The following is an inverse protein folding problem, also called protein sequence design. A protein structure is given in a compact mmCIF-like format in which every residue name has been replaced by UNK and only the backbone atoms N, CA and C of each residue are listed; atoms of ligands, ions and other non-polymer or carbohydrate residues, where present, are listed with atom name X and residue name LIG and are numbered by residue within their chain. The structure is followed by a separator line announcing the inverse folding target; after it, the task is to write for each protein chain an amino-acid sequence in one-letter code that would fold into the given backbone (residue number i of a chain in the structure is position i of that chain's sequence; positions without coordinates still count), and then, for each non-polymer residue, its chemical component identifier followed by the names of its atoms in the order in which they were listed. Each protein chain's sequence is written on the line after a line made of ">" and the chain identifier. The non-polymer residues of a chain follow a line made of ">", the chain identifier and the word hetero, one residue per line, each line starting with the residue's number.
data_IF_942754928937
#
_entry.id   IF_942754928937
#
_cell.length_a   1.000
_cell.length_b   1.000
_cell.length_c   1.000
_cell.angle_alpha   90.00
_cell.angle_beta   90.00
_cell.angle_gamma   90.00
#
_symmetry.space_group_name_H-M   'P 1'
#
loop_
_entity.id
_entity.type
_entity.pdbx_description
1 polymer ?
#
# COMPACT_ATOMS: atom_id res chain seq x y z
N UNK A 1 2.88 14.19 26.87
CA UNK A 1 2.62 14.60 25.43
C UNK A 1 2.13 13.60 25.13
N UNK A 2 0.30 13.57 24.62
CA UNK A 2 -0.21 12.86 24.32
C UNK A 2 0.12 12.58 23.01
N UNK A 3 0.92 11.64 23.01
CA UNK A 3 1.43 11.20 21.41
C UNK A 3 0.05 10.94 20.23
N UNK A 4 -0.05 11.55 19.49
CA UNK A 4 -1.58 11.38 18.52
C UNK A 4 -1.03 10.68 17.36
N UNK A 5 -2.08 9.30 17.74
CA UNK A 5 -2.43 8.28 16.86
C UNK A 5 -3.27 8.23 15.46
N UNK A 6 -2.27 7.42 14.47
CA UNK A 6 -3.91 7.77 13.30
C UNK A 6 -4.79 6.84 13.33
N UNK A 7 -5.75 7.43 13.41
CA UNK A 7 -7.03 6.80 12.61
C UNK A 7 -7.51 5.72 11.81
N UNK A 8 -6.42 5.32 11.32
CA UNK A 8 -6.49 4.09 10.52
C UNK A 8 -5.51 3.17 10.63
N UNK A 9 -4.54 3.80 11.06
CA UNK A 9 -3.29 2.31 11.35
C UNK A 9 -2.76 2.40 13.02
N UNK A 10 -3.64 3.12 13.78
CA UNK A 10 -3.10 2.94 15.39
C UNK A 10 -1.63 3.59 15.65
N UNK A 11 -0.82 3.21 14.35
CA UNK A 11 0.74 4.12 15.02
C UNK A 11 0.81 5.75 14.77
N UNK A 12 1.80 5.62 15.56
CA UNK A 12 2.27 7.18 15.66
C UNK A 12 1.98 8.41 14.77
N UNK A 13 1.36 9.30 14.68
CA UNK A 13 1.13 11.05 13.69
C UNK A 13 2.75 11.35 13.54
N UNK A 14 3.49 10.96 12.67
CA UNK A 14 4.87 11.91 12.54
C UNK A 14 4.69 12.79 11.74
N UNK A 15 3.96 12.22 10.82
CA UNK A 15 3.15 12.81 9.00
C UNK A 15 1.86 12.96 9.02
N UNK A 16 1.68 14.12 9.02
CA UNK A 16 -0.18 14.27 8.97
C UNK A 16 0.00 14.47 6.90
N UNK A 17 -1.71 14.28 6.64
CA UNK A 17 -2.09 14.26 5.50
C UNK A 17 -3.57 14.47 5.64
N UNK A 18 -3.76 15.67 5.06
CA UNK A 18 -5.25 16.36 4.95
C UNK A 18 -5.40 17.22 3.33
N UNK A 19 -6.74 17.07 3.20
CA UNK A 19 -7.24 17.96 2.24
C UNK A 19 -8.03 19.15 2.84
N UNK A 20 -8.60 20.08 1.93
CA UNK A 20 -9.38 21.31 2.45
C UNK A 20 -10.20 21.01 3.42
N UNK A 21 -10.62 19.92 3.91
CA UNK A 21 -11.29 19.54 5.08
C UNK A 21 -11.45 19.75 6.22
N UNK A 22 -9.63 19.74 5.95
CA UNK A 22 -8.82 19.97 7.47
C UNK A 22 -8.68 18.57 8.37
N UNK A 23 -9.20 17.51 8.01
CA UNK A 23 -9.09 16.67 9.37
C UNK A 23 -7.60 15.95 8.99
N UNK A 24 -6.91 15.89 9.95
CA UNK A 24 -5.38 15.96 10.35
C UNK A 24 -5.10 14.17 10.67
N UNK A 25 -6.53 13.69 11.45
CA UNK A 25 -6.23 12.49 11.88
C UNK A 25 -4.99 11.21 11.62
N UNK A 26 -4.66 11.34 10.37
CA UNK A 26 -4.43 10.51 9.51
C UNK A 26 -3.04 10.32 8.87
N UNK A 27 -2.53 9.50 9.09
CA UNK A 27 -0.83 9.37 8.58
C UNK A 27 -0.63 9.60 6.71
N UNK A 28 0.22 10.36 6.37
CA UNK A 28 0.84 10.48 5.23
C UNK A 28 0.86 8.91 4.52
N UNK A 29 1.01 8.15 4.68
CA UNK A 29 1.19 6.63 4.83
C UNK A 29 -0.06 5.88 4.14
N UNK A 30 -1.48 6.31 5.11
CA UNK A 30 -2.28 5.71 4.85
C UNK A 30 -3.30 6.29 4.05
N UNK A 31 -3.05 7.56 3.79
CA UNK A 31 -3.52 8.57 2.87
C UNK A 31 -3.23 7.93 1.63
N UNK A 32 -2.22 8.34 1.19
CA UNK A 32 -1.22 7.84 0.15
C UNK A 32 -1.87 6.21 -0.02
N UNK A 33 -1.95 5.36 0.65
CA UNK A 33 -2.13 3.75 0.15
C UNK A 33 -3.62 3.93 -0.16
N UNK A 34 -4.65 4.84 0.07
CA UNK A 34 -6.01 4.74 -0.22
C UNK A 34 -6.07 5.92 -1.49
N UNK A 35 -5.32 6.77 -1.80
CA UNK A 35 -5.34 7.35 -2.86
C UNK A 35 -4.37 6.87 -4.18
N UNK A 36 -3.02 5.69 -3.66
CA UNK A 36 -2.81 5.31 -5.16
C UNK A 36 -2.86 3.77 -5.12
N UNK A 37 -3.20 3.20 -4.01
CA UNK A 37 -3.69 1.24 -4.19
C UNK A 37 -5.10 1.45 -4.15
N UNK A 38 -5.71 2.18 -3.84
CA UNK A 38 -7.54 1.99 -4.37
C UNK A 38 -7.82 3.12 -4.95
N UNK A 39 -7.40 3.91 -5.48
CA UNK A 39 -8.15 5.24 -5.90
C UNK A 39 -8.86 5.32 -5.62
N UNK A 40 -9.10 5.82 -4.15
CA UNK A 40 -9.84 6.64 -3.41
C UNK A 40 -9.23 8.11 -3.10
N UNK A 41 -9.97 9.17 -3.45
CA UNK A 41 -9.44 10.15 -3.18
C UNK A 41 -10.51 10.66 -2.26
N UNK A 42 -11.05 10.36 -1.54
CA UNK A 42 -11.72 11.01 -0.35
C UNK A 42 -11.56 11.26 0.60
N UNK A 43 -11.76 11.95 1.56
CA UNK A 43 -11.28 11.90 3.07
C UNK A 43 -11.96 10.32 3.64
N UNK A 44 -10.75 9.68 4.71
CA UNK A 44 -11.16 8.92 5.36
C UNK A 44 -12.37 9.15 7.03
N UNK A 45 -11.77 10.48 6.95
CA UNK A 45 -13.16 10.59 8.07
C UNK A 45 -14.50 11.21 7.77
N UNK A 46 -14.14 12.27 6.86
CA UNK A 46 -15.65 12.98 6.66
C UNK A 46 -16.05 12.37 4.99
N UNK A 47 -15.40 11.65 4.04
CA UNK A 47 -15.59 11.56 3.27
C UNK A 47 -15.53 12.29 2.15
N UNK A 48 -15.29 13.39 2.50
CA UNK A 48 -15.43 14.31 1.03
C UNK A 48 -14.54 14.53 0.21
N UNK A 49 -14.62 14.80 -0.93
CA UNK A 49 -13.43 14.24 -2.11
C UNK A 49 -12.92 15.62 -1.94
N UNK A 50 -11.16 14.85 -1.96
CA UNK A 50 -10.08 16.00 -1.70
C UNK A 50 -9.50 15.26 -2.84
N UNK A 51 -9.61 16.42 -4.28
CA UNK A 51 -8.43 16.46 -5.56
C UNK A 51 -7.23 16.35 -4.65
N UNK A 52 -6.79 17.19 -4.52
CA UNK A 52 -5.29 17.45 -3.68
C UNK A 52 -5.41 16.89 -2.17
N UNK A 53 -4.75 17.17 -1.82
CA UNK A 53 -3.53 17.04 -0.46
C UNK A 53 -2.67 17.40 0.12
N UNK A 54 -2.71 18.05 1.34
CA UNK A 54 -0.87 18.65 1.77
C UNK A 54 -0.52 17.51 3.15
N UNK A 55 0.42 17.33 2.72
CA UNK A 55 1.46 16.68 3.68
C UNK A 55 2.67 17.57 4.74
N UNK A 56 2.74 17.20 5.60
CA UNK A 56 3.48 18.28 6.43
C UNK A 56 3.43 17.32 7.77
N UNK A 57 4.72 17.73 8.59
CA UNK A 57 5.53 16.96 9.69
C UNK A 57 4.31 17.44 11.02
N UNK A 58 3.60 16.75 11.74
CA UNK A 58 3.32 17.13 13.05
C UNK A 58 3.69 17.39 14.03
N UNK A 59 3.56 18.30 14.85
CA UNK A 59 3.96 19.21 15.83
C UNK A 59 2.69 20.14 16.66
N UNK A 60 1.73 18.71 16.90
CA UNK A 60 0.59 19.72 18.03
C UNK A 60 0.14 21.29 17.66
N UNK A 61 -0.02 21.84 18.24
CA UNK A 61 -0.47 23.15 18.29
C UNK A 61 0.28 23.70 17.30
N UNK A 62 1.51 23.68 16.81
CA UNK A 62 2.59 24.60 16.30
C UNK A 62 2.30 23.80 15.11
N UNK A 63 1.83 22.39 14.55
CA UNK A 63 1.93 22.26 13.04
C UNK A 63 1.83 23.18 11.65
N UNK A 64 2.04 23.68 11.16
CA UNK A 64 2.12 24.35 10.26
C UNK A 64 1.02 24.21 8.94
N UNK A 65 -0.10 24.79 8.91
CA UNK A 65 -1.30 24.41 8.03
C UNK A 65 -1.53 25.15 7.04
N UNK A 66 -1.82 24.88 5.83
CA UNK A 66 -2.40 24.93 4.43
C UNK A 66 -3.53 25.31 4.61
N UNK A 67 -4.53 26.37 4.89
CA UNK A 67 -6.35 26.70 4.88
C UNK A 67 -5.97 26.73 3.62
N UNK A 68 -5.61 27.33 2.85
CA UNK A 68 -6.38 27.95 1.52
C UNK A 68 -5.44 26.99 0.39
N UNK A 69 -6.52 26.07 -0.27
CA UNK A 69 -5.56 25.15 -1.58
C UNK A 69 -6.32 25.47 -2.44
N UNK A 70 -6.31 26.98 -2.85
CA UNK A 70 -6.84 27.55 -3.84
C UNK A 70 -5.21 28.28 -4.33
N UNK A 71 -4.49 28.29 -2.98
CA UNK A 71 -2.93 28.87 -3.71
C UNK A 71 -1.99 27.62 -4.64
N UNK A 72 -3.17 26.55 -4.75
CA UNK A 72 -1.97 25.21 -4.89
C UNK A 72 -1.79 25.47 -6.75
N UNK A 73 -0.83 24.84 -7.50
CA UNK A 73 -1.24 25.47 -9.25
C UNK A 73 -2.04 24.13 -9.51
N UNK A 74 -2.94 25.14 -10.39
CA UNK A 74 -3.69 23.86 -11.30
C UNK A 74 -3.56 22.86 -11.96
N UNK A 75 -2.62 22.72 -12.68
CA UNK A 75 -1.64 21.30 -13.06
C UNK A 75 -0.17 20.92 -12.75
N UNK A 76 -0.04 20.84 -11.51
CA UNK A 76 1.07 20.45 -11.03
C UNK A 76 1.87 19.33 -11.55
N UNK A 77 3.09 19.43 -12.05
CA UNK A 77 4.38 18.68 -12.90
C UNK A 77 4.56 17.67 -11.39
N UNK A 78 5.04 16.47 -11.71
CA UNK A 78 5.97 15.93 -10.61
C UNK A 78 7.28 16.46 -10.53
N UNK A 79 7.29 16.65 -9.15
CA UNK A 79 8.96 17.20 -8.31
C UNK A 79 8.45 18.44 -7.90
N UNK A 80 9.20 19.59 -7.96
CA UNK A 80 9.47 20.72 -6.74
C UNK A 80 8.59 21.48 -7.93
N UNK A 81 7.35 22.29 -7.15
CA UNK A 81 6.61 23.14 -7.53
C UNK A 81 6.52 24.30 -6.82
N UNK A 82 6.57 25.70 -7.31
CA UNK A 82 6.06 26.76 -6.71
C UNK A 82 7.42 27.49 -5.61
N UNK A 83 8.29 26.67 -6.18
CA UNK A 83 9.87 26.90 -5.36
C UNK A 83 10.24 26.16 -3.97
N UNK A 84 8.85 25.55 -3.31
CA UNK A 84 9.24 25.20 -1.85
C UNK A 84 8.27 24.00 -1.66
N UNK A 85 7.47 23.87 -2.37
CA UNK A 85 6.65 22.64 -2.30
C UNK A 85 7.00 21.12 -3.73
N UNK A 86 6.86 19.85 -2.94
CA UNK A 86 6.96 18.65 -3.80
C UNK A 86 5.48 18.20 -3.96
N UNK A 87 5.78 17.62 -5.67
CA UNK A 87 3.62 17.51 -5.84
C UNK A 87 4.42 15.70 -5.94
N UNK A 88 3.80 14.87 -6.14
CA UNK A 88 3.45 13.42 -6.07
C UNK A 88 2.51 13.43 -7.20
N UNK A 89 2.65 13.24 -8.61
CA UNK A 89 1.67 13.07 -9.61
C UNK A 89 0.43 12.15 -9.58
N UNK A 90 0.90 10.83 -9.02
CA UNK A 90 0.17 10.00 -9.14
C UNK A 90 -0.92 9.82 -7.97
N UNK A 91 -0.08 10.54 -7.02
CA UNK A 91 -1.50 10.59 -5.98
C UNK A 91 -2.20 11.83 -5.37
N UNK A 92 -1.39 12.74 -5.88
CA UNK A 92 -1.74 14.09 -5.64
C UNK A 92 -1.74 15.06 -4.70
N UNK A 93 -0.30 14.70 -4.34
CA UNK A 93 -0.21 14.82 -3.14
C UNK A 93 0.84 15.69 -3.17
N UNK A 94 0.90 17.09 -1.71
CA UNK A 94 1.98 18.17 -1.78
C UNK A 94 2.57 18.08 -1.05
N UNK A 95 3.76 18.52 -0.55
CA UNK A 95 4.69 17.69 0.61
C UNK A 95 5.60 19.13 0.82
N UNK A 96 5.45 19.63 2.14
CA UNK A 96 6.21 20.82 2.09
C UNK A 96 8.05 19.75 2.68
N UNK A 97 7.84 18.91 2.80
CA UNK A 97 9.62 18.29 3.15
C UNK A 97 10.01 17.41 2.03
N UNK A 98 10.94 17.17 1.55
CA UNK A 98 11.59 16.79 0.24
C UNK A 98 12.03 15.45 0.46
N UNK A 99 12.24 15.14 2.16
CA UNK A 99 12.26 13.61 2.33
C UNK A 99 11.24 12.50 2.62
N UNK A 100 10.07 13.22 2.75
CA UNK A 100 8.56 12.73 3.16
C UNK A 100 8.10 12.07 1.71
N UNK A 101 8.42 13.23 0.64
CA UNK A 101 8.30 13.38 -0.64
C UNK A 101 8.83 12.17 -1.18
N UNK A 102 10.32 12.16 -0.94
CA UNK A 102 10.98 10.90 -1.52
C UNK A 102 10.55 9.56 -1.32
N UNK A 103 10.53 9.35 0.24
CA UNK A 103 10.34 8.69 0.89
C UNK A 103 8.52 7.99 0.08
N UNK A 104 7.73 8.72 0.33
CA UNK A 104 6.06 8.13 -0.53
C UNK A 104 6.51 8.00 -1.99
N UNK A 105 7.25 8.97 -2.82
CA UNK A 105 7.37 8.57 -3.87
C UNK A 105 8.35 6.92 -4.51
N UNK A 106 9.38 6.49 -3.18
CA UNK A 106 9.69 5.45 -3.25
C UNK A 106 8.75 4.18 -3.01
N UNK A 107 7.86 4.60 -1.91
CA UNK A 107 6.59 3.14 -1.53
C UNK A 107 5.79 3.33 -2.91
N UNK A 108 5.81 4.30 -3.95
CA UNK A 108 4.72 4.09 -5.01
C UNK A 108 5.37 3.37 -5.95
N UNK A 109 6.86 2.92 -6.10
CA UNK A 109 7.08 2.40 -6.91
C UNK A 109 7.47 1.23 -7.37
N UNK A 110 7.51 0.30 -8.09
CA UNK A 110 7.86 -1.31 -8.49
C UNK A 110 9.39 -0.95 -8.26
N UNK A 111 10.27 -1.65 -6.91
CA UNK A 111 10.96 -1.83 -6.77
C UNK A 111 11.34 -3.03 -5.59
N UNK A 112 12.67 -3.52 -5.98
CA UNK A 112 13.28 -4.72 -5.49
C UNK A 112 13.98 -4.45 -4.17
N UNK A 113 13.19 -5.02 -2.93
CA UNK A 113 13.42 -4.24 -1.55
C UNK A 113 14.75 -5.62 -0.91
N UNK A 114 14.88 -6.55 -1.79
CA UNK A 114 15.96 -7.65 -1.64
C UNK A 114 17.24 -6.67 -2.10
N UNK A 115 17.00 -6.38 -3.47
CA UNK A 115 18.09 -5.22 -3.99
C UNK A 115 18.55 -3.62 -3.11
N UNK A 116 17.74 -3.20 -2.75
CA UNK A 116 18.09 -2.63 -1.64
C UNK A 116 18.56 -2.44 -0.65
N UNK A 117 18.46 -3.69 0.08
CA UNK A 117 19.07 -3.74 1.14
C UNK A 117 20.81 -4.10 1.09
N UNK A 118 20.92 -5.00 -0.34
CA UNK A 118 22.20 -5.23 -0.38
C UNK A 118 23.42 -4.62 -1.15
N UNK A 119 22.98 -2.90 -0.86
CA UNK A 119 24.01 -1.70 -1.02
C UNK A 119 25.52 -1.87 -0.66
N UNK A 120 26.16 -2.88 -0.22
CA UNK A 120 27.62 -3.25 0.38
C UNK A 120 28.61 -3.41 -0.26
N UNK A 121 27.86 -3.20 -1.85
CA UNK A 121 29.15 -3.95 -2.87
C UNK A 121 28.87 -3.79 -4.18
N UNK A 122 28.13 -3.16 -5.31
CA UNK A 122 28.23 -3.02 -6.32
C UNK A 122 28.24 -1.54 -7.07
N UNK A 123 28.76 -0.99 -7.54
CA UNK A 123 28.85 0.08 -8.12
C UNK A 123 27.68 0.01 -9.72
N UNK A 124 26.75 -0.71 -9.74
CA UNK A 124 25.74 0.06 -10.83
C UNK A 124 24.81 0.97 -9.94
N UNK A 125 24.77 1.99 -9.81
CA UNK A 125 24.08 2.74 -9.09
C UNK A 125 22.60 3.03 -9.80
N UNK A 126 21.97 2.23 -10.88
CA UNK A 126 20.85 2.27 -10.88
C UNK A 126 19.47 0.84 -10.34
N UNK A 127 19.00 2.00 -9.19
CA UNK A 127 17.72 1.31 -9.33
C UNK A 127 16.98 1.01 -10.16
N UNK A 128 17.10 -0.18 -10.11
CA UNK A 128 16.39 -1.16 -11.50
C UNK A 128 14.88 -0.97 -11.06
N UNK A 129 14.22 -0.26 -12.63
CA UNK A 129 12.82 0.50 -12.80
C UNK A 129 12.19 -0.88 -13.08
N UNK A 130 11.44 -1.13 -12.48
CA UNK A 130 10.32 -2.36 -13.45
C UNK A 130 9.30 -1.25 -13.65
N UNK A 131 9.31 -2.12 -15.08
CA UNK A 131 8.27 -1.24 -15.72
C UNK A 131 6.65 -2.15 -15.73
N UNK A 132 6.76 -3.45 -14.91
CA UNK A 132 5.30 -4.00 -14.24
C UNK A 132 6.10 -4.63 -13.60
N UNK A 133 4.76 -5.71 -12.92
CA UNK A 133 4.75 -6.43 -11.60
C UNK A 133 5.27 -7.61 -12.02
N UNK A 134 5.14 -7.96 -13.16
CA UNK A 134 5.45 -9.24 -13.86
C UNK A 134 7.03 -9.16 -14.22
N UNK A 135 7.60 -8.03 -14.69
CA UNK A 135 8.95 -7.95 -14.81
C UNK A 135 10.14 -7.91 -12.91
N UNK A 136 9.02 -7.42 -12.22
CA UNK A 136 9.56 -7.48 -11.11
C UNK A 136 9.55 -8.83 -9.91
N UNK A 137 8.32 -9.76 -10.48
CA UNK A 137 8.38 -11.15 -10.57
C UNK A 137 9.30 -12.06 -10.74
N UNK A 138 9.37 -11.95 -12.27
CA UNK A 138 10.67 -12.31 -12.59
C UNK A 138 12.32 -12.23 -12.19
N UNK A 139 12.67 -10.87 -12.08
CA UNK A 139 13.71 -10.61 -11.27
C UNK A 139 14.02 -10.97 -9.62
N UNK A 140 12.88 -10.89 -9.20
CA UNK A 140 12.76 -11.46 -7.59
C UNK A 140 13.38 -13.31 -7.93
N UNK A 141 12.15 -13.84 -8.93
CA UNK A 141 12.42 -15.39 -9.09
C UNK A 141 14.14 -15.72 -9.74
N UNK A 142 14.53 -15.09 -10.58
CA UNK A 142 15.68 -15.02 -11.14
C UNK A 142 17.12 -14.64 -9.98
N UNK A 143 17.39 -13.76 -9.35
CA UNK A 143 18.02 -13.09 -8.76
C UNK A 143 18.07 -13.25 -7.25
N UNK A 144 16.68 -13.40 -7.37
CA UNK A 144 16.73 -14.09 -5.76
C UNK A 144 16.44 -14.96 -5.05
N UNK A 145 16.02 -15.82 -5.62
CA UNK A 145 14.96 -17.27 -5.29
C UNK A 145 13.89 -16.79 -4.86
N UNK A 146 13.10 -15.25 -4.80
CA UNK A 146 11.91 -14.99 -4.17
C UNK A 146 10.66 -14.93 -5.14
N UNK A 147 9.32 -15.51 -4.26
CA UNK A 147 8.42 -15.42 -4.66
C UNK A 147 7.04 -14.49 -4.46
N UNK A 148 6.38 -13.65 -5.18
CA UNK A 148 5.33 -12.94 -4.33
C UNK A 148 4.02 -13.99 -4.54
N UNK A 149 3.25 -14.44 -3.35
CA UNK A 149 2.22 -14.90 -3.55
C UNK A 149 1.31 -13.79 -4.39
N UNK A 150 0.44 -14.92 -5.47
CA UNK A 150 -0.21 -14.17 -7.12
C UNK A 150 -1.85 -13.70 -5.75
N UNK A 151 -2.09 -14.11 -4.89
CA UNK A 151 -3.38 -13.74 -4.41
C UNK A 151 -3.30 -12.33 -3.43
N UNK A 152 -2.45 -12.25 -2.51
CA UNK A 152 -1.82 -11.36 -1.60
C UNK A 152 -1.32 -9.84 -2.34
N UNK A 153 -0.70 -10.21 -3.69
CA UNK A 153 -0.75 -9.29 -4.43
C UNK A 153 -1.62 -8.83 -4.71
N UNK A 154 -3.16 -9.27 -5.26
CA UNK A 154 -4.23 -8.63 -5.81
C UNK A 154 -5.56 -8.15 -4.57
N UNK A 155 -5.33 -9.10 -3.54
CA UNK A 155 -6.08 -8.82 -2.17
C UNK A 155 -5.69 -7.95 -1.33
N UNK A 156 -3.97 -8.22 -1.05
CA UNK A 156 -3.74 -6.94 0.16
C UNK A 156 -3.57 -5.87 -0.30
N UNK A 157 -4.03 -5.09 0.26
CA UNK A 157 -4.44 -3.47 -0.60
C UNK A 157 -3.23 -2.53 0.08
N UNK A 158 -1.63 -3.25 -0.17
CA UNK A 158 -0.68 -2.48 0.41
C UNK A 158 0.05 -2.23 -0.39
N UNK A 159 1.52 -1.30 -0.96
CA UNK A 159 2.04 -1.36 -1.65
C UNK A 159 3.26 -2.64 -1.73
N UNK A 160 3.56 -1.84 -3.26
CA UNK A 160 3.95 -3.44 -4.22
C UNK A 160 5.37 -4.12 -2.70
N UNK A 161 6.16 -2.70 -2.63
CA UNK A 161 7.11 -3.33 -1.46
C UNK A 161 7.31 -3.68 -0.31
N UNK A 162 5.64 -3.62 -0.05
CA UNK A 162 5.38 -4.03 1.72
C UNK A 162 4.70 -5.07 1.67
N UNK A 163 4.73 -5.90 0.36
CA UNK A 163 4.17 -7.53 0.14
C UNK A 163 5.17 -8.41 0.77
N UNK A 164 4.96 -9.51 1.12
CA UNK A 164 5.90 -10.41 1.91
C UNK A 164 6.50 -11.30 0.84
N UNK A 165 7.88 -12.05 0.42
CA UNK A 165 8.48 -12.65 -0.21
C UNK A 165 8.79 -13.27 0.29
N UNK A 166 8.64 -14.62 -0.62
CA UNK A 166 8.83 -15.88 0.02
C UNK A 166 9.97 -17.02 -0.54
N UNK A 167 10.52 -18.22 -0.21
CA UNK A 167 11.13 -18.97 -0.81
C UNK A 167 10.06 -20.03 -1.33
N UNK A 168 10.54 -20.21 -2.46
CA UNK A 168 8.74 -21.79 -3.29
C UNK A 168 8.38 -22.14 -1.90
N UNK A 169 9.11 -23.18 -1.02
CA UNK A 169 8.68 -23.92 -0.10
C UNK A 169 7.79 -22.86 1.03
N UNK A 170 8.03 -21.70 1.37
CA UNK A 170 7.82 -20.58 2.11
C UNK A 170 6.24 -19.99 1.24
N UNK A 171 6.17 -20.46 0.21
CA UNK A 171 4.91 -19.75 -0.58
C UNK A 171 3.88 -21.07 -0.74
N UNK A 172 4.24 -22.20 -0.87
CA UNK A 172 3.25 -23.69 -0.66
C UNK A 172 2.75 -23.75 0.43
N UNK A 173 3.36 -23.09 2.06
CA UNK A 173 3.31 -23.32 3.23
C UNK A 173 2.29 -21.99 3.32
N UNK A 174 2.70 -20.90 3.29
CA UNK A 174 1.54 -19.50 2.70
C UNK A 174 0.25 -20.17 2.35
N UNK A 175 0.12 -20.74 1.03
CA UNK A 175 -1.09 -21.13 0.55
C UNK A 175 -1.93 -22.04 1.46
N UNK A 176 -1.07 -23.09 2.06
CA UNK A 176 -1.57 -24.29 2.10
C UNK A 176 -2.01 -24.13 3.52
N UNK A 177 -1.42 -24.15 4.62
CA UNK A 177 -1.24 -23.45 6.03
C UNK A 177 -1.23 -22.42 6.57
N UNK A 178 -0.84 -21.58 5.81
CA UNK A 178 -0.50 -20.19 6.13
C UNK A 178 0.93 -19.79 6.71
N UNK A 179 0.96 -18.34 7.33
CA UNK A 179 2.71 -18.41 7.52
C UNK A 179 3.37 -19.61 8.96
N UNK A 180 4.02 -19.77 8.54
CA UNK A 180 4.72 -20.40 9.90
C UNK A 180 5.66 -20.09 10.57
N UNK A 181 6.11 -18.30 10.58
CA UNK A 181 6.92 -17.85 11.12
C UNK A 181 6.89 -17.04 12.32
N UNK A 182 7.34 -17.05 13.32
CA UNK A 182 7.44 -15.88 14.71
C UNK A 182 8.09 -14.55 14.34
N UNK A 183 7.97 -14.21 13.61
CA UNK A 183 8.93 -13.16 13.12
C UNK A 183 7.79 -11.80 13.22
N UNK A 184 6.34 -12.03 13.28
CA UNK A 184 5.74 -10.98 13.18
C UNK A 184 5.33 -10.70 14.56
N UNK A 185 5.14 -9.31 15.17
CA UNK A 185 4.27 -9.36 16.26
C UNK A 185 2.82 -9.86 16.51
N UNK A 186 2.41 -9.57 17.92
CA UNK A 186 1.25 -10.91 18.25
C UNK A 186 0.01 -10.59 17.28
N UNK A 187 -0.06 -9.18 16.46
CA UNK A 187 -1.23 -8.74 16.01
C UNK A 187 -0.96 -9.59 14.51
N UNK A 188 0.29 -9.84 14.10
CA UNK A 188 0.58 -10.61 12.79
C UNK A 188 0.22 -12.25 12.98
N UNK A 189 0.51 -12.65 14.13
CA UNK A 189 0.19 -14.19 14.31
C UNK A 189 -1.14 -14.78 14.43
N UNK A 190 -2.10 -13.58 13.79
CA UNK A 190 -3.62 -13.70 13.85
C UNK A 190 -3.88 -14.83 12.97
N UNK A 191 -4.01 -16.19 13.21
CA UNK A 191 -4.81 -17.09 12.39
C UNK A 191 -5.18 -17.22 10.96
N UNK A 192 -4.49 -17.18 10.31
CA UNK A 192 -4.12 -17.35 9.06
C UNK A 192 -4.05 -18.71 8.94
N UNK A 193 -4.71 -19.45 8.18
CA UNK A 193 -4.47 -21.08 8.20
C UNK A 193 -4.27 -21.36 6.33
N UNK A 194 -3.69 -20.30 6.06
CA UNK A 194 -3.52 -20.07 4.56
C UNK A 194 -4.80 -19.22 3.74
N UNK A 195 -4.72 -19.54 2.30
CA UNK A 195 -5.87 -19.27 1.38
C UNK A 195 -6.91 -20.65 0.99
N UNK A 196 -7.93 -20.44 1.30
CA UNK A 196 -8.93 -21.02 1.51
C UNK A 196 -9.43 -21.90 -0.03
N UNK A 197 -9.47 -23.08 -0.14
CA UNK A 197 -9.71 -23.80 -1.53
C UNK A 197 -11.19 -24.21 -2.12
N UNK A 198 -11.55 -23.99 -3.06
CA UNK A 198 -12.85 -24.43 -3.67
C UNK A 198 -12.52 -25.63 -3.32
N UNK A 199 -13.74 -26.64 -3.30
CA UNK A 199 -13.23 -28.24 -2.78
C UNK A 199 -13.80 -28.92 -4.57
N UNK A 200 -14.29 -28.38 -4.99
CA UNK A 200 -14.75 -28.61 -6.13
C UNK A 200 -13.34 -28.45 -7.38
N UNK A 201 -13.59 -26.98 -7.76
CA UNK A 201 -12.19 -26.84 -8.45
C UNK A 201 -10.77 -26.97 -8.12
N UNK A 202 -10.73 -27.47 -7.06
CA UNK A 202 -8.83 -27.15 -6.76
C UNK A 202 -8.19 -26.07 -6.46
N UNK A 203 -8.94 -24.79 -6.48
CA UNK A 203 -8.14 -23.56 -6.89
C UNK A 203 -8.41 -22.88 -5.30
N UNK A 204 -7.27 -22.52 -5.27
CA UNK A 204 -6.89 -21.12 -4.20
C UNK A 204 -7.75 -20.06 -4.21
N UNK A 205 -8.28 -19.10 -3.35
CA UNK A 205 -8.99 -17.69 -3.08
C UNK A 205 -8.35 -17.16 -1.96
N UNK A 206 -8.39 -15.63 -2.48
CA UNK A 206 -7.50 -15.10 -1.21
C UNK A 206 -7.97 -14.96 0.46
N UNK A 207 -9.40 -14.98 0.00
CA UNK A 207 -10.06 -15.29 1.45
C UNK A 207 -11.59 -15.84 1.48
N UNK A 208 -12.38 -16.18 2.75
CA UNK A 208 -13.68 -16.82 2.56
C UNK A 208 -14.71 -16.13 1.87
N UNK A 209 -14.96 -14.85 1.65
CA UNK A 209 -15.47 -14.05 0.61
C UNK A 209 -15.50 -14.52 -0.72
N UNK A 210 -14.24 -14.25 -1.17
CA UNK A 210 -13.91 -14.76 -2.39
C UNK A 210 -14.39 -15.68 -3.04
N UNK A 211 -13.74 -17.10 -2.24
CA UNK A 211 -14.66 -18.09 -2.24
C UNK A 211 -16.24 -18.80 -2.48
N UNK A 212 -16.38 -17.88 -1.13
CA UNK A 212 -18.00 -17.86 -1.23
C UNK A 212 -18.84 -17.19 -2.14
N UNK A 213 -18.36 -15.82 -3.02
CA UNK A 213 -18.63 -15.70 -4.03
C UNK A 213 -19.07 -16.50 -5.41
N UNK A 214 -17.56 -17.07 -5.22
CA UNK A 214 -17.46 -18.24 -6.00
C UNK A 214 -18.23 -19.14 -6.11
N UNK A 215 -18.56 -19.66 -4.84
CA UNK A 215 -19.25 -21.53 -4.89
C UNK A 215 -20.67 -20.86 -4.81
N UNK A 216 -20.89 -19.57 -4.68
CA UNK A 216 -22.67 -19.44 -5.26
C UNK A 216 -22.85 -19.11 -6.14
N UNK A 217 -22.18 -18.69 -7.40
CA UNK A 217 -22.18 -18.14 -8.55
C UNK A 217 -22.27 -19.67 -9.39
N UNK A 218 -20.95 -20.88 -9.37
CA UNK A 218 -20.24 -21.41 -10.39
C UNK A 218 -20.54 -22.75 -9.99
N UNK A 219 -20.98 -22.93 -8.46
CA UNK A 219 -21.61 -24.48 -8.34
C UNK A 219 -22.91 -24.62 -7.24
N UNK A 220 -23.30 -23.45 -6.34
CA UNK A 220 -24.37 -23.50 -5.83
C UNK A 220 -25.83 -22.28 -6.55
N UNK A 221 -25.48 -22.47 -7.70
CA UNK A 221 -26.53 -21.63 -8.49
C UNK A 221 -27.62 -22.38 -8.40
N UNK A 222 -28.85 -22.33 -7.75
CA UNK A 222 -29.77 -22.60 -8.15
C UNK A 222 -30.76 -22.27 -9.12
N UNK A 223 -31.17 -23.50 -9.73
CA UNK A 223 -31.84 -22.76 -11.34
C UNK A 223 -33.42 -22.16 -10.74
N UNK A 224 -33.97 -22.61 -9.41
CA UNK A 224 -35.63 -22.26 -9.03
C UNK A 224 -35.45 -20.26 -8.73
N UNK A 225 -34.26 -20.52 -8.19
CA UNK A 225 -33.71 -18.84 -7.62
C UNK A 225 -33.75 -18.00 -8.62
N UNK A 226 -33.73 -18.23 -9.88
CA UNK A 226 -33.24 -17.54 -11.44
C UNK A 226 -34.86 -16.75 -11.86
N UNK A 227 -35.63 -17.17 -11.45
CA UNK A 227 -37.20 -16.76 -12.02
C UNK A 227 -37.59 -15.52 -11.18
#
# INVERSE_FOLDING_TARGET
>A
MEESCCAVCAENLEWVAYGFCGHREVCSTCVVRLRFILADRRCCICKTQCPFVFVTKEFGDYTKTITDFSTFPSDPKEGCVGGSLWYHEETKVFFDDFNQYTRIKSMCRLSCTSCDKSKKGSKSNHRLRFKSVEHLKDHLSHQHKLHMCSLCLVGRKVFVCEQKLFTKDQLNQHISSGDSEVDGSESERGGFTGHPMCEFCKRPFYGGNELYTHMSREHYTCHICQR
#
